data_IF_307324965153
#
_entry.id   IF_307324965153
#
_cell.length_a   1.000
_cell.length_b   1.000
_cell.length_c   1.000
_cell.angle_alpha   90.00
_cell.angle_beta   90.00
_cell.angle_gamma   90.00
#
_symmetry.space_group_name_H-M   'P 1'
#
loop_
_entity.id
_entity.type
_entity.pdbx_description
1 polymer ?
#
# COMPACT_ATOMS: atom_id res chain seq x y z
N UNK A 1 -25.53 4.98 -9.01
CA UNK A 1 -24.08 5.41 -9.32
C UNK A 1 -23.85 4.86 -10.79
N UNK A 2 -22.89 5.42 -11.27
CA UNK A 2 -22.56 5.40 -12.87
C UNK A 2 -21.86 4.15 -12.79
N UNK A 3 -21.89 3.83 -14.61
CA UNK A 3 -21.31 2.56 -14.46
C UNK A 3 -19.61 2.60 -13.90
N UNK A 4 -18.75 3.62 -14.64
CA UNK A 4 -18.14 3.59 -14.09
C UNK A 4 -17.09 4.12 -13.35
N UNK A 5 -18.16 4.85 -12.23
CA UNK A 5 -17.91 4.79 -10.79
C UNK A 5 -17.65 3.46 -9.82
N UNK A 6 -18.55 2.45 -10.04
CA UNK A 6 -18.22 0.94 -10.11
C UNK A 6 -16.97 0.80 -10.32
N UNK A 7 -17.01 0.34 -11.45
CA UNK A 7 -15.72 0.04 -12.03
C UNK A 7 -14.12 0.42 -11.55
N UNK A 8 -14.30 2.14 -11.51
CA UNK A 8 -12.96 2.55 -10.31
C UNK A 8 -13.02 2.08 -9.01
N UNK A 9 -14.24 2.24 -7.88
CA UNK A 9 -14.30 1.28 -6.83
C UNK A 9 -13.32 -0.14 -7.07
N UNK A 10 -14.04 -0.80 -7.73
CA UNK A 10 -13.19 -2.26 -7.82
C UNK A 10 -11.76 -2.38 -8.39
N UNK A 11 -11.47 -1.12 -9.00
CA UNK A 11 -10.23 -0.95 -9.54
C UNK A 11 -9.28 -0.46 -7.94
N UNK A 12 -10.16 0.37 -7.38
CA UNK A 12 -9.57 0.91 -6.03
C UNK A 12 -9.27 -0.56 -5.22
N UNK A 13 -9.74 -0.82 -5.11
CA UNK A 13 -10.28 -2.25 -3.98
C UNK A 13 -9.16 -3.35 -4.33
N UNK A 14 -8.73 -3.63 -5.94
CA UNK A 14 -7.89 -4.49 -6.18
C UNK A 14 -6.82 -3.90 -6.33
N UNK A 15 -6.53 -2.61 -6.40
CA UNK A 15 -4.75 -1.83 -6.29
C UNK A 15 -4.88 -1.72 -4.87
N UNK A 16 -5.13 -1.53 -4.03
CA UNK A 16 -5.12 -1.35 -2.58
C UNK A 16 -4.75 -2.68 -2.11
N UNK A 17 -5.43 -3.67 -2.24
CA UNK A 17 -5.25 -5.05 -2.14
C UNK A 17 -3.81 -5.57 -2.47
N UNK A 18 -3.55 -5.34 -3.54
CA UNK A 18 -2.28 -5.91 -4.32
C UNK A 18 -1.01 -5.15 -3.73
N UNK A 19 -1.05 -3.80 -3.60
CA UNK A 19 -0.40 -2.85 -3.05
C UNK A 19 0.29 -2.77 -1.61
N UNK A 20 -1.07 -3.46 -0.36
CA UNK A 20 -0.89 -3.76 0.68
C UNK A 20 0.20 -5.16 0.86
N UNK A 21 -0.18 -5.81 -0.18
CA UNK A 21 0.29 -7.53 -0.55
C UNK A 21 1.76 -7.26 -0.37
N UNK A 22 2.43 -6.81 -1.60
CA UNK A 22 3.30 -6.28 -2.09
C UNK A 22 4.27 -5.56 -1.41
N UNK A 23 3.77 -4.61 -0.67
CA UNK A 23 4.47 -3.72 -0.03
C UNK A 23 4.82 -4.18 1.56
N UNK A 24 4.23 -5.18 2.08
CA UNK A 24 4.30 -6.11 3.59
C UNK A 24 5.23 -7.39 2.85
N UNK A 25 5.31 -7.52 1.64
CA UNK A 25 6.05 -8.24 1.13
C UNK A 25 7.71 -7.83 1.02
N UNK A 26 7.48 -6.23 0.70
CA UNK A 26 8.68 -5.63 0.03
C UNK A 26 9.63 -5.11 1.54
N UNK A 27 8.59 -4.66 2.79
CA UNK A 27 9.52 -4.21 3.78
C UNK A 27 9.72 -5.23 4.84
N UNK A 28 8.94 -6.76 4.47
CA UNK A 28 9.66 -7.87 5.04
C UNK A 28 11.25 -8.49 4.40
N UNK A 29 11.09 -8.06 3.18
CA UNK A 29 12.38 -8.97 2.89
C UNK A 29 13.67 -7.21 2.84
N UNK A 30 13.16 -6.61 2.75
CA UNK A 30 13.91 -5.29 3.17
C UNK A 30 14.33 -5.17 5.01
N UNK A 31 13.86 -5.50 5.29
CA UNK A 31 13.90 -5.01 7.00
C UNK A 31 14.77 -6.75 7.42
N UNK A 32 14.57 -8.16 6.91
CA UNK A 32 15.39 -8.74 7.17
C UNK A 32 17.06 -8.42 6.56
N UNK A 33 16.93 -8.21 5.38
CA UNK A 33 18.40 -7.84 4.43
C UNK A 33 19.36 -6.53 5.88
N UNK A 34 18.26 -5.47 6.10
CA UNK A 34 19.27 -4.58 6.98
C UNK A 34 19.83 -5.10 7.58
N UNK A 35 18.61 -5.53 8.59
CA UNK A 35 19.02 -6.65 10.02
C UNK A 35 20.39 -7.75 9.76
N UNK A 36 20.44 -7.97 8.69
CA UNK A 36 21.56 -9.04 8.14
C UNK A 36 22.95 -8.18 8.13
N UNK A 37 22.77 -7.10 7.18
CA UNK A 37 23.68 -6.68 6.90
C UNK A 37 24.63 -4.94 7.61
N UNK A 38 23.54 -4.69 8.22
CA UNK A 38 23.80 -3.28 9.34
C UNK A 38 23.62 -3.67 10.37
N UNK A 39 25.03 -3.46 11.33
CA UNK A 39 25.39 -3.66 12.26
C UNK A 39 24.87 -2.51 13.60
N UNK A 40 24.64 -1.13 12.52
CA UNK A 40 23.95 -0.27 13.68
C UNK A 40 22.99 0.06 13.44
N UNK A 41 22.00 0.12 14.78
CA UNK A 41 20.71 -0.09 15.04
C UNK A 41 20.34 1.36 14.44
N UNK A 42 20.94 2.83 14.35
CA UNK A 42 20.52 4.11 13.92
C UNK A 42 20.53 4.05 12.76
N UNK A 43 21.22 3.36 11.31
CA UNK A 43 21.41 3.40 9.79
C UNK A 43 20.43 1.94 9.89
N UNK A 44 19.63 1.32 10.28
CA UNK A 44 18.94 0.46 10.34
C UNK A 44 17.86 1.17 10.67
N UNK A 45 17.15 1.70 11.51
CA UNK A 45 16.37 2.55 11.48
C UNK A 45 15.83 3.77 10.11
N UNK A 46 17.16 4.14 10.03
CA UNK A 46 16.71 5.40 9.01
C UNK A 46 16.52 4.35 7.84
N UNK A 47 17.06 3.32 7.32
CA UNK A 47 16.66 2.75 5.67
C UNK A 47 14.94 1.85 5.95
N UNK A 48 14.53 1.82 7.48
CA UNK A 48 13.15 1.17 7.69
C UNK A 48 12.12 2.35 7.06
N UNK A 49 12.71 3.66 7.86
CA UNK A 49 11.64 5.00 7.84
C UNK A 49 11.97 5.22 6.33
N UNK A 50 13.11 5.01 5.21
CA UNK A 50 12.70 5.07 3.46
C UNK A 50 12.36 4.13 3.09
N UNK A 51 12.02 2.81 3.39
CA UNK A 51 10.86 1.68 3.01
C UNK A 51 9.59 2.31 3.06
N UNK A 52 9.32 2.34 4.11
CA UNK A 52 7.57 3.22 4.19
C UNK A 52 7.90 4.50 3.73
N UNK A 53 8.65 5.65 3.88
CA UNK A 53 8.36 6.44 2.98
C UNK A 53 8.19 6.13 1.44
N UNK A 54 8.83 5.24 1.26
CA UNK A 54 8.46 4.64 -0.52
C UNK A 54 7.80 4.13 -1.02
N UNK A 55 6.72 3.04 -0.06
CA UNK A 55 5.49 2.57 -0.45
C UNK A 55 4.51 4.05 0.08
N UNK A 56 4.81 4.79 0.75
CA UNK A 56 3.46 5.54 1.01
C UNK A 56 3.63 6.57 -0.56
N UNK A 57 4.83 6.96 -1.10
CA UNK A 57 5.04 7.52 -2.13
C UNK A 57 3.86 6.59 -3.32
N UNK A 58 4.18 5.60 -3.04
CA UNK A 58 3.84 4.44 -4.39
C UNK A 58 2.25 4.37 -3.86
N UNK A 59 1.87 4.65 -3.06
CA UNK A 59 0.29 4.17 -2.11
C UNK A 59 -0.44 5.60 -3.28
N UNK A 60 0.17 6.82 -3.17
CA UNK A 60 -0.29 8.11 -3.28
C UNK A 60 -0.72 8.28 -4.82
N UNK A 61 0.58 7.96 -5.50
CA UNK A 61 0.46 8.04 -7.31
C UNK A 61 -0.61 6.98 -7.47
N UNK A 62 -0.37 6.08 -7.08
CA UNK A 62 -1.33 4.41 -7.50
C UNK A 62 -2.53 5.17 -7.47
N UNK A 63 -3.19 5.67 -6.05
CA UNK A 63 -4.53 6.41 -6.23
C UNK A 63 -4.39 7.60 -7.16
N UNK A 64 -3.93 8.46 -7.45
CA UNK A 64 -4.22 9.12 -7.77
C UNK A 64 -4.17 8.85 -9.53
N UNK A 65 -3.58 7.72 -9.82
CA UNK A 65 -3.97 7.29 -11.18
C UNK A 65 -4.97 6.49 -11.61
N UNK A 66 -5.50 5.79 -10.88
CA UNK A 66 -7.08 5.49 -10.41
C UNK A 66 -8.44 6.96 -10.75
N UNK A 67 -8.08 7.96 -10.23
CA UNK A 67 -8.89 8.45 -9.84
C UNK A 67 -8.79 9.73 -11.15
N UNK A 68 -7.64 9.84 -11.49
CA UNK A 68 -7.59 10.95 -12.64
C UNK A 68 -8.39 10.79 -14.09
N UNK A 69 -8.70 10.02 -14.05
CA UNK A 69 -9.02 9.36 -15.56
C UNK A 69 -10.41 9.29 -16.26
N UNK A 70 -11.31 9.93 -15.51
CA UNK A 70 -12.87 9.98 -16.12
C UNK A 70 -13.84 11.40 -15.73
N UNK A 71 -14.20 11.01 -14.46
CA UNK A 71 -14.69 12.34 -13.91
C UNK A 71 -14.07 12.71 -12.66
N UNK A 72 -15.20 14.87 -12.69
CA UNK A 72 -14.63 15.47 -11.63
C UNK A 72 -15.47 15.03 -10.46
N UNK A 73 -14.85 13.77 -9.16
CA UNK A 73 -16.09 13.63 -7.96
C UNK A 73 -15.64 15.01 -7.40
N UNK A 74 -17.05 15.27 -6.76
CA UNK A 74 -17.06 16.46 -5.43
C UNK A 74 -15.48 16.43 -4.56
N UNK A 75 -15.05 17.07 -3.66
CA UNK A 75 -14.19 17.21 -3.32
C UNK A 75 -14.19 15.45 -1.62
N UNK A 76 -15.24 15.57 -1.53
CA UNK A 76 -16.18 14.79 -0.37
C UNK A 76 -16.09 13.25 -0.94
N UNK A 77 -16.02 13.35 -2.27
CA UNK A 77 -16.00 12.10 -2.78
C UNK A 77 -14.26 11.28 -2.90
N UNK A 78 -13.35 12.16 -3.13
CA UNK A 78 -12.37 11.85 -3.09
C UNK A 78 -11.77 11.50 -1.91
N UNK A 79 -12.01 12.23 -1.00
CA UNK A 79 -11.86 12.00 0.41
C UNK A 79 -12.32 10.58 0.73
N UNK A 80 -13.58 10.24 0.61
CA UNK A 80 -14.12 9.01 1.13
C UNK A 80 -13.99 7.90 0.36
N UNK A 81 -13.14 7.92 -1.43
CA UNK A 81 -12.16 6.50 -1.76
C UNK A 81 -10.92 6.93 -1.36
N UNK A 82 -10.37 8.17 -1.00
CA UNK A 82 -8.71 7.47 -0.26
C UNK A 82 -8.59 6.97 0.83
N UNK A 83 -9.75 6.93 2.05
CA UNK A 83 -10.22 6.38 3.00
C UNK A 83 -10.20 4.91 2.48
N UNK A 84 -11.51 4.58 1.86
CA UNK A 84 -11.66 3.59 1.49
C UNK A 84 -10.59 2.66 0.98
N UNK A 85 -9.90 3.38 -0.14
CA UNK A 85 -8.33 3.02 -0.88
C UNK A 85 -7.34 2.19 0.55
N UNK A 86 -7.03 3.18 1.11
CA UNK A 86 -6.06 3.34 2.52
C UNK A 86 -6.68 1.82 3.50
N UNK A 87 -7.84 1.79 3.86
CA UNK A 87 -8.49 0.61 4.44
C UNK A 87 -7.94 -1.10 3.68
N UNK A 88 -8.01 -0.99 1.68
CA UNK A 88 -8.11 -1.86 1.37
C UNK A 88 -6.33 -2.14 1.40
N UNK A 89 -5.72 -1.78 1.19
CA UNK A 89 -4.18 -1.35 1.29
C UNK A 89 -3.74 -2.07 2.76
N UNK A 90 -4.49 -1.50 3.60
CA UNK A 90 -4.34 -2.22 5.36
C UNK A 90 -4.62 -3.68 5.03
N UNK A 91 -5.66 -3.61 4.71
CA UNK A 91 -6.22 -5.15 4.40
C UNK A 91 -5.35 -6.20 3.47
N UNK A 92 -4.77 -5.74 2.16
CA UNK A 92 -4.20 -6.13 1.88
C UNK A 92 -2.38 -6.79 2.65
N UNK A 93 -1.94 -5.91 3.42
CA UNK A 93 -0.80 -5.84 4.14
C UNK A 93 -1.24 -6.94 5.10
N UNK A 94 -2.00 -7.15 5.81
CA UNK A 94 -2.39 -8.22 7.16
C UNK A 94 -2.55 -9.35 6.27
N UNK A 95 -3.13 -9.25 5.31
CA UNK A 95 -3.09 -10.52 4.12
C UNK A 95 -1.42 -11.38 3.69
N UNK A 96 -1.18 -10.33 3.94
CA UNK A 96 0.49 -10.66 3.28
C UNK A 96 1.39 -11.22 4.50
N UNK A 97 0.97 -10.40 5.31
CA UNK A 97 1.41 -10.82 6.87
C UNK A 97 0.85 -11.95 7.50
N UNK A 98 -0.49 -12.47 7.05
CA UNK A 98 -1.08 -13.80 7.68
C UNK A 98 0.06 -15.30 6.40
N UNK A 99 0.10 -14.28 5.72
CA UNK A 99 0.85 -15.75 4.54
C UNK A 99 2.51 -15.97 4.81
N UNK A 100 3.02 -14.97 5.22
CA UNK A 100 4.37 -14.87 5.57
C UNK A 100 4.79 -15.48 7.20
N UNK A 101 3.82 -15.36 7.94
CA UNK A 101 3.74 -16.14 8.92
C UNK A 101 3.34 -17.61 8.96
N UNK A 102 2.48 -17.91 7.85
CA UNK A 102 2.39 -19.20 7.66
C UNK A 102 4.00 -19.95 7.05
N UNK A 103 4.73 -19.41 6.37
CA UNK A 103 6.16 -19.73 5.53
C UNK A 103 6.91 -19.46 6.66
N UNK A 104 7.06 -18.08 7.38
CA UNK A 104 8.10 -17.94 8.31
C UNK A 104 8.04 -18.73 9.13
N UNK A 105 8.55 -19.65 10.21
CA UNK A 105 8.20 -20.14 11.31
C UNK A 105 8.92 -19.85 12.73
#
# INVERSE_FOLDING_TARGET
>A
MKKSTKIRLALLVLVGLALGFLAELFLTIFDDWTSTVITSSTIDVFFSICGIAICGVVFIFSYLGVVKNDEKWPIRGYFTSFLFYDIMVIWGGMFGKFILQMFIK
#
